data_IF_466638778249
#
_entry.id   IF_466638778249
#
_cell.length_a   1.000
_cell.length_b   1.000
_cell.length_c   1.000
_cell.angle_alpha   90.00
_cell.angle_beta   90.00
_cell.angle_gamma   90.00
#
_symmetry.space_group_name_H-M   'P 1'
#
loop_
_entity.id
_entity.type
_entity.pdbx_description
1 polymer ?
#
# COMPACT_ATOMS: atom_id res chain seq x y z
N UNK A 1 11.16 20.74 10.38
CA UNK A 1 11.73 19.72 10.34
C UNK A 1 10.70 18.64 10.53
N UNK A 2 10.27 17.94 9.90
CA UNK A 2 9.33 16.95 10.70
C UNK A 2 9.79 15.61 11.11
N UNK A 3 9.98 15.75 12.66
CA UNK A 3 10.48 14.58 13.38
C UNK A 3 9.33 13.33 13.51
N UNK A 4 8.32 13.40 13.15
CA UNK A 4 7.16 12.23 13.22
C UNK A 4 8.13 11.47 12.46
N UNK A 5 8.19 11.74 10.82
CA UNK A 5 8.85 10.77 9.90
C UNK A 5 9.91 10.22 10.61
N UNK A 6 11.01 11.05 10.65
CA UNK A 6 12.14 10.34 11.42
C UNK A 6 12.30 9.85 12.62
N UNK A 7 11.37 9.24 13.72
CA UNK A 7 10.80 8.62 14.67
C UNK A 7 10.85 7.32 13.98
N UNK A 8 9.43 7.39 13.03
CA UNK A 8 8.82 6.29 12.18
C UNK A 8 10.10 5.60 11.76
N UNK A 9 10.74 6.06 11.16
CA UNK A 9 12.27 5.45 10.57
C UNK A 9 12.97 4.78 11.47
N UNK A 10 13.36 5.31 12.44
CA UNK A 10 14.12 4.94 13.91
C UNK A 10 13.60 3.98 14.60
N UNK A 11 12.58 3.96 14.48
CA UNK A 11 11.55 3.13 15.58
C UNK A 11 11.41 1.61 14.58
N UNK A 12 11.40 1.44 13.18
CA UNK A 12 11.79 0.52 12.55
C UNK A 12 13.03 -0.01 11.97
N UNK A 13 13.97 0.50 12.36
CA UNK A 13 15.37 0.42 12.38
C UNK A 13 15.82 0.27 10.77
N UNK A 14 15.21 2.10 10.50
CA UNK A 14 15.90 2.23 9.05
C UNK A 14 16.48 3.78 9.55
N UNK A 15 17.57 3.73 9.09
CA UNK A 15 18.43 4.89 8.62
C UNK A 15 17.78 5.63 8.01
N UNK A 16 17.92 7.10 8.38
CA UNK A 16 17.03 8.62 8.12
C UNK A 16 17.93 8.97 7.24
N UNK A 17 18.32 8.51 6.00
CA UNK A 17 18.57 9.30 5.19
C UNK A 17 17.62 10.13 4.51
N UNK A 18 18.79 11.15 4.00
CA UNK A 18 17.64 12.63 3.39
C UNK A 18 16.48 12.26 2.28
N UNK A 19 16.81 10.89 1.21
CA UNK A 19 16.17 10.60 -0.01
C UNK A 19 15.22 9.64 1.35
N UNK A 20 15.07 8.71 2.24
CA UNK A 20 14.47 7.99 2.72
C UNK A 20 13.38 8.71 3.46
N UNK A 21 13.83 10.08 4.21
CA UNK A 21 12.34 10.76 4.59
C UNK A 21 12.18 11.35 3.65
N UNK A 22 12.58 12.04 2.77
CA UNK A 22 12.07 12.77 1.73
C UNK A 22 10.57 11.82 1.32
N UNK A 23 10.82 10.22 0.52
CA UNK A 23 9.72 9.77 0.32
C UNK A 23 8.92 9.48 1.19
N UNK A 24 9.37 9.13 2.35
CA UNK A 24 8.01 9.19 3.62
C UNK A 24 7.37 10.32 4.00
N UNK A 25 7.63 11.20 3.44
CA UNK A 25 6.59 12.71 3.69
C UNK A 25 5.65 12.20 3.21
N UNK A 26 6.14 11.96 1.54
CA UNK A 26 5.20 11.77 0.09
C UNK A 26 3.83 10.70 1.07
N UNK A 27 4.63 9.57 1.35
CA UNK A 27 3.88 8.16 1.18
C UNK A 27 3.06 8.45 2.80
N UNK A 28 3.56 8.55 4.06
CA UNK A 28 2.88 8.38 5.20
C UNK A 28 2.12 9.25 6.18
N UNK A 29 1.79 10.65 5.27
CA UNK A 29 1.42 11.59 5.27
C UNK A 29 -0.04 11.97 5.86
N UNK A 30 -0.38 10.62 4.97
CA UNK A 30 -2.07 10.19 5.17
C UNK A 30 -2.21 8.76 4.79
N UNK A 31 -3.17 8.34 5.28
CA UNK A 31 -3.02 6.84 4.59
C UNK A 31 -3.58 6.69 3.35
N UNK A 32 -2.77 6.22 2.11
CA UNK A 32 -3.37 6.23 0.95
C UNK A 32 -2.32 4.37 0.15
N UNK A 33 -2.70 4.53 -1.12
CA UNK A 33 -2.02 3.34 -1.71
C UNK A 33 -1.75 3.85 -3.09
N UNK A 34 -1.07 3.27 -3.73
CA UNK A 34 -0.16 4.24 -5.07
C UNK A 34 0.42 2.71 -5.17
N UNK A 35 0.64 3.29 -6.80
CA UNK A 35 1.72 2.50 -7.76
C UNK A 35 3.13 2.59 -7.29
N UNK A 36 4.49 1.90 -7.98
CA UNK A 36 5.42 2.71 -7.68
C UNK A 36 5.90 3.68 -9.06
N UNK A 37 4.67 3.35 -9.77
CA UNK A 37 5.22 4.84 -11.09
C UNK A 37 4.16 5.55 -10.62
N UNK A 38 3.60 5.92 -9.97
CA UNK A 38 2.15 6.77 -9.33
C UNK A 38 3.14 7.73 -8.10
N UNK A 39 4.09 7.02 -7.43
CA UNK A 39 5.13 7.40 -6.86
C UNK A 39 6.63 8.28 -7.53
N UNK A 40 6.83 7.85 -8.70
CA UNK A 40 8.05 8.33 -9.15
C UNK A 40 7.56 9.53 -9.67
N UNK A 41 5.68 9.68 -10.08
CA UNK A 41 5.62 10.74 -10.72
C UNK A 41 5.11 12.31 -9.70
N UNK A 42 4.85 11.68 -8.40
CA UNK A 42 4.79 12.36 -7.55
C UNK A 42 6.19 13.00 -7.18
N UNK A 43 7.56 12.12 -6.97
CA UNK A 43 8.45 12.37 -6.57
C UNK A 43 9.07 13.64 -7.38
N UNK A 44 8.93 13.07 -8.96
CA UNK A 44 9.06 14.18 -9.81
C UNK A 44 8.75 15.76 -9.91
N UNK A 45 7.19 15.90 -9.61
CA UNK A 45 6.58 16.78 -9.68
C UNK A 45 6.85 17.64 -8.58
N UNK A 46 7.43 17.04 -7.20
CA UNK A 46 7.81 17.51 -5.83
C UNK A 46 9.18 18.23 -6.33
N UNK A 47 9.72 18.17 -7.44
CA UNK A 47 11.03 18.43 -7.60
C UNK A 47 12.26 18.01 -6.82
N UNK A 48 12.16 16.98 -6.12
CA UNK A 48 12.73 16.11 -5.54
C UNK A 48 14.11 15.06 -6.86
N UNK A 49 15.31 14.93 -6.43
CA UNK A 49 16.13 14.48 -7.24
C UNK A 49 16.06 13.17 -6.59
N UNK A 50 15.47 12.18 -6.71
CA UNK A 50 15.67 10.50 -6.57
C UNK A 50 15.38 9.86 -7.10
N UNK A 51 16.79 8.73 -7.80
CA UNK A 51 16.40 7.81 -8.87
C UNK A 51 15.60 6.93 -8.83
N UNK A 52 14.77 6.05 -10.15
CA UNK A 52 13.91 5.29 -9.85
C UNK A 52 14.26 4.17 -8.68
N UNK A 53 16.04 3.54 -8.90
CA UNK A 53 16.41 2.54 -8.25
C UNK A 53 16.22 2.85 -6.77
N UNK A 54 16.41 3.81 -6.21
CA UNK A 54 16.18 4.34 -5.03
C UNK A 54 15.04 4.65 -4.75
N UNK A 55 14.14 4.67 -5.30
CA UNK A 55 12.94 4.77 -4.77
C UNK A 55 12.22 3.21 -4.61
N UNK A 56 12.65 2.32 -5.98
CA UNK A 56 12.15 0.86 -5.20
C UNK A 56 12.76 0.14 -4.39
N UNK A 57 14.20 0.74 -4.22
CA UNK A 57 15.11 -0.06 -2.88
C UNK A 57 14.37 0.69 -1.69
N UNK A 58 13.50 2.23 -1.45
CA UNK A 58 13.14 2.35 -0.63
C UNK A 58 11.73 1.60 0.00
N UNK A 59 11.12 1.75 -1.23
CA UNK A 59 9.81 0.62 -1.56
C UNK A 59 9.61 -0.51 -0.45
N UNK A 60 10.88 -1.22 -1.24
CA UNK A 60 11.18 -2.74 -1.08
C UNK A 60 11.67 -2.85 0.55
N UNK A 61 12.32 -1.71 0.79
CA UNK A 61 12.91 -1.89 2.34
C UNK A 61 11.87 -1.29 3.36
N UNK A 62 11.12 -0.46 3.59
CA UNK A 62 9.63 -0.40 3.86
C UNK A 62 8.57 -1.58 3.66
N UNK A 63 8.63 -2.31 2.88
CA UNK A 63 7.58 -3.21 2.51
C UNK A 63 8.36 -4.63 3.85
N UNK A 64 9.53 -4.79 3.82
CA UNK A 64 10.46 -5.79 4.75
C UNK A 64 10.22 -5.19 6.19
N UNK A 65 10.16 -3.57 6.28
CA UNK A 65 10.04 -3.46 7.82
C UNK A 65 8.38 -3.49 8.57
N UNK A 66 7.48 -3.58 7.31
CA UNK A 66 6.06 -3.60 7.73
C UNK A 66 5.46 -2.68 7.56
N UNK A 67 6.03 -1.87 6.67
CA UNK A 67 5.46 -0.82 6.97
C UNK A 67 4.55 -0.21 6.00
N UNK A 68 4.45 -1.07 4.70
CA UNK A 68 3.68 -1.09 3.71
C UNK A 68 3.46 -2.72 3.66
N UNK A 69 1.80 -2.47 3.28
CA UNK A 69 1.15 -3.96 2.68
C UNK A 69 1.33 -3.55 1.11
N UNK A 70 1.23 -4.80 0.70
CA UNK A 70 0.97 -5.32 -0.91
C UNK A 70 -0.12 -5.53 -1.13
N UNK A 71 -0.97 -4.88 -2.28
CA UNK A 71 -1.57 -5.68 -3.00
C UNK A 71 -1.20 -5.98 -4.02
N UNK A 72 -1.28 -7.27 -4.68
CA UNK A 72 -0.83 -7.74 -5.92
C UNK A 72 -1.99 -8.66 -6.62
N UNK A 73 -2.50 -7.55 -7.84
CA UNK A 73 -3.48 -8.14 -8.87
C UNK A 73 -2.94 -8.99 -10.06
N UNK A 74 -4.12 -9.67 -10.45
CA UNK A 74 -3.58 -9.78 -11.92
C UNK A 74 -2.89 -8.79 -12.78
N UNK A 75 -2.27 -9.52 -13.67
CA UNK A 75 -1.91 -9.01 -14.64
C UNK A 75 -0.70 -7.51 -14.54
N UNK A 76 -0.03 -7.78 -13.30
CA UNK A 76 1.13 -7.80 -12.76
C UNK A 76 1.01 -6.16 -11.98
N UNK A 77 -0.11 -6.02 -11.73
CA UNK A 77 -0.66 -4.38 -11.08
C UNK A 77 -0.39 -4.33 -9.62
N UNK A 78 0.43 -3.92 -8.74
CA UNK A 78 1.22 -4.13 -7.70
C UNK A 78 0.93 -2.68 -6.66
N UNK A 79 0.00 -2.94 -5.57
CA UNK A 79 -0.49 -1.48 -5.37
C UNK A 79 0.84 -1.67 -3.57
N UNK A 80 0.92 -0.35 -3.43
CA UNK A 80 1.62 -0.34 -1.92
C UNK A 80 0.71 0.74 -1.12
N UNK A 81 0.17 -0.26 -0.08
CA UNK A 81 -0.94 0.35 0.92
C UNK A 81 -0.22 1.11 1.87
N UNK A 82 -0.56 2.26 2.68
CA UNK A 82 0.37 2.47 4.14
C UNK A 82 -0.69 2.47 5.14
N UNK A 83 -2.01 2.18 4.74
CA UNK A 83 -3.06 1.84 5.77
C UNK A 83 -2.61 0.00 6.12
N UNK A 84 -2.44 0.04 7.33
CA UNK A 84 -2.01 -1.52 7.87
C UNK A 84 -3.31 -1.97 8.59
N UNK A 85 -4.45 -1.75 8.68
CA UNK A 85 -5.53 -1.61 9.69
C UNK A 85 -6.25 -2.59 8.29
N UNK A 86 -6.99 -3.81 9.10
CA UNK A 86 -7.65 -4.41 8.16
C UNK A 86 -8.79 -3.62 7.51
N UNK A 87 -9.02 -3.72 6.05
CA UNK A 87 -10.03 -3.31 5.14
C UNK A 87 -9.68 -4.19 3.73
N UNK A 88 -11.16 -3.74 2.74
CA UNK A 88 -11.28 -4.90 2.05
C UNK A 88 -10.77 -3.86 0.51
N UNK A 89 -11.06 -4.33 -0.47
CA UNK A 89 -10.66 -3.34 -1.35
C UNK A 89 -11.43 -3.63 -2.76
N UNK A 90 -11.91 -2.75 -3.05
CA UNK A 90 -12.36 -2.83 -4.84
C UNK A 90 -11.63 -2.49 -6.02
N UNK A 91 -11.18 -3.32 -6.52
CA UNK A 91 -10.76 -2.95 -8.08
C UNK A 91 -11.16 -3.07 -9.34
N UNK A 92 -11.35 -1.47 -9.93
CA UNK A 92 -12.11 -1.69 -11.46
C UNK A 92 -11.08 -1.68 -12.43
N UNK A 93 -11.29 -2.90 -12.97
CA UNK A 93 -10.99 -3.29 -13.88
C UNK A 93 -10.60 -2.57 -15.03
N UNK A 94 -11.76 -1.55 -15.66
CA UNK A 94 -11.76 -0.48 -16.66
C UNK A 94 -10.45 0.57 -16.60
N UNK A 95 -10.51 1.21 -15.04
CA UNK A 95 -9.96 2.21 -15.68
C UNK A 95 -8.16 1.65 -14.81
N UNK A 96 -8.65 0.65 -13.56
CA UNK A 96 -6.93 0.21 -13.09
C UNK A 96 -6.93 1.24 -11.61
N UNK A 97 -8.24 1.41 -11.31
CA UNK A 97 -8.42 2.36 -10.23
C UNK A 97 -8.34 1.12 -8.76
N UNK A 98 -7.77 1.23 -7.69
CA UNK A 98 -8.14 0.51 -6.51
C UNK A 98 -9.12 1.55 -5.62
N UNK A 99 -9.91 1.35 -4.76
CA UNK A 99 -10.32 1.94 -3.46
C UNK A 99 -10.88 0.73 -2.34
N UNK A 100 -10.81 1.16 -1.11
CA UNK A 100 -10.68 0.51 -0.53
C UNK A 100 -12.10 0.52 0.09
N UNK A 101 -12.69 -0.72 0.75
CA UNK A 101 -13.93 -1.09 1.50
C UNK A 101 -13.89 -1.36 3.35
N UNK A 102 -14.36 -0.70 3.77
CA UNK A 102 -14.45 -0.45 5.01
C UNK A 102 -14.67 -2.04 5.55
N UNK A 103 -14.05 -2.61 6.84
CA UNK A 103 -13.84 -4.01 7.40
C UNK A 103 -15.46 -4.16 7.41
N UNK A 104 -16.42 -2.92 7.75
CA UNK A 104 -17.61 -3.47 8.25
C UNK A 104 -18.48 -3.15 7.07
N UNK A 105 -18.00 -2.95 6.06
CA UNK A 105 -19.06 -3.44 4.70
C UNK A 105 -19.22 -4.93 4.20
N UNK A 106 -18.62 -5.91 4.79
CA UNK A 106 -18.10 -7.32 4.43
C UNK A 106 -18.66 -7.97 5.98
N UNK A 107 -18.85 -8.47 5.84
CA UNK A 107 -19.42 -9.92 7.11
C UNK A 107 -19.37 -11.42 6.41
N UNK A 108 -18.73 -12.07 6.99
CA UNK A 108 -18.98 -13.59 6.98
C UNK A 108 -19.53 -14.05 7.57
N UNK A 109 -20.37 -14.99 6.52
CA UNK A 109 -21.60 -16.00 7.56
C UNK A 109 -20.96 -17.11 7.57
N UNK A 110 -19.87 -17.88 7.35
CA UNK A 110 -19.31 -19.24 7.42
C UNK A 110 -17.36 -18.89 7.11
N UNK A 111 -16.57 -19.64 7.74
CA UNK A 111 -15.44 -19.50 7.05
C UNK A 111 -14.43 -20.67 7.10
N UNK A 112 -13.93 -21.34 6.18
CA UNK A 112 -13.23 -22.78 6.09
C UNK A 112 -12.86 -23.18 7.25
N UNK A 113 -12.60 -24.72 7.80
CA UNK A 113 -12.50 -25.05 8.21
C UNK A 113 -10.56 -24.64 8.19
N UNK A 114 -10.05 -24.71 9.41
CA UNK A 114 -8.46 -24.51 9.15
C UNK A 114 -8.09 -25.49 10.40
N UNK A 115 -6.84 -26.06 9.77
CA UNK A 115 -6.03 -27.02 10.66
C UNK A 115 -5.78 -26.70 11.72
N UNK A 116 -5.98 -27.58 12.68
CA UNK A 116 -5.21 -27.20 14.40
C UNK A 116 -4.04 -26.45 14.42
N UNK A 117 -3.41 -26.72 13.61
CA UNK A 117 -1.82 -25.91 14.07
C UNK A 117 -1.75 -24.64 13.17
N UNK A 118 -2.70 -24.37 12.62
CA UNK A 118 -3.19 -22.74 11.76
C UNK A 118 -4.02 -21.76 12.82
N UNK A 119 -3.46 -20.50 12.20
CA UNK A 119 -4.85 -19.75 12.37
C UNK A 119 -4.77 -18.70 11.68
N UNK A 120 -5.81 -17.77 11.50
CA UNK A 120 -5.95 -16.60 10.66
C UNK A 120 -5.62 -15.47 11.25
N UNK A 121 -4.31 -15.41 10.15
CA UNK A 121 -3.56 -14.16 10.55
C UNK A 121 -5.07 -12.79 10.15
N UNK A 122 -5.19 -13.15 9.09
CA UNK A 122 -6.56 -12.01 8.07
C UNK A 122 -7.61 -12.63 7.22
N UNK A 123 -8.15 -11.93 6.73
CA UNK A 123 -9.52 -12.35 6.16
C UNK A 123 -9.59 -11.08 4.98
N UNK A 124 -8.88 -11.05 3.71
CA UNK A 124 -9.38 -10.16 2.97
C UNK A 124 -10.32 -10.23 1.64
N UNK A 125 -11.12 -9.24 1.55
CA UNK A 125 -12.07 -9.39 0.17
C UNK A 125 -11.52 -8.96 -1.12
N UNK A 126 -11.52 -9.18 -2.47
CA UNK A 126 -10.92 -8.33 -3.51
C UNK A 126 -11.91 -8.28 -4.46
N UNK A 127 -13.30 -7.30 -4.69
CA UNK A 127 -14.58 -7.49 -5.29
C UNK A 127 -13.80 -6.44 -6.72
N UNK A 128 -13.63 -7.42 -7.99
CA UNK A 128 -13.32 -6.68 -9.29
C UNK A 128 -14.18 -6.34 -9.69
N UNK A 129 -14.50 -4.72 -10.45
CA UNK A 129 -15.76 -4.52 -10.65
C UNK A 129 -15.33 -3.59 -12.43
N UNK A 130 -16.05 -3.45 -13.10
CA UNK A 130 -15.52 -3.14 -14.41
C UNK A 130 -16.70 -1.74 -14.71
N UNK A 131 -16.46 -0.79 -15.61
CA UNK A 131 -17.76 -0.09 -15.93
C UNK A 131 -18.43 -0.52 -16.62
N UNK A 132 -19.97 0.01 -16.10
CA UNK A 132 -21.34 -0.32 -17.16
C UNK A 132 -21.55 -0.12 -18.65
N UNK A 133 -21.98 -1.03 -19.13
CA UNK A 133 -21.50 -0.62 -20.63
C UNK A 133 -23.14 0.17 -21.09
N UNK A 134 -22.90 1.70 -21.47
CA UNK A 134 -24.11 2.06 -21.27
C UNK A 134 -24.68 1.32 -22.89
N UNK A 135 -25.78 1.49 -22.63
CA UNK A 135 -27.35 0.44 -23.33
C UNK A 135 -27.67 1.75 -24.76
#
# INVERSE_FOLDING_TARGET
MNNQFTNLLIENNITPTKQCLEIAELIFVKDQHFTAIELIEKVKKSKLFISQATIYNTLCLFELKGLLKIISLQNEYKFYDTNLSAHHHLFNTSTNTLMDISNDCIAFSSLPNIPNHLEIEETEVLIKVKNKRHS
#
